data_IF_370124128402
#
_entry.id   IF_370124128402
#
_cell.length_a   1.000
_cell.length_b   1.000
_cell.length_c   1.000
_cell.angle_alpha   90.00
_cell.angle_beta   90.00
_cell.angle_gamma   90.00
#
_symmetry.space_group_name_H-M   'P 1'
#
loop_
_entity.id
_entity.type
_entity.pdbx_description
1 polymer ?
#
# COMPACT_ATOMS: atom_id res chain seq x y z
N UNK A 1 -4.82 19.67 16.61
CA UNK A 1 -5.31 18.20 17.59
C UNK A 1 -4.85 18.28 18.64
N UNK A 2 -5.81 17.80 19.94
CA UNK A 2 -5.52 17.79 21.32
C UNK A 2 -4.79 16.60 21.51
N UNK A 3 -3.83 16.76 22.09
CA UNK A 3 -2.61 15.45 22.14
C UNK A 3 -3.62 14.67 23.49
N UNK A 4 -4.30 13.90 23.20
CA UNK A 4 -5.13 12.66 23.60
C UNK A 4 -3.96 11.26 24.13
N UNK A 5 -3.66 12.11 25.62
CA UNK A 5 -2.35 10.57 25.79
C UNK A 5 -3.23 9.41 26.21
N UNK A 6 -3.22 8.32 25.26
CA UNK A 6 -3.76 6.98 25.50
C UNK A 6 -3.35 6.03 26.93
N UNK A 7 -1.96 6.48 27.20
CA UNK A 7 -1.26 6.02 27.81
C UNK A 7 -2.20 5.45 29.26
N UNK A 8 -2.84 6.34 30.04
CA UNK A 8 -3.55 6.25 30.94
C UNK A 8 -4.76 5.47 30.90
N UNK A 9 -5.50 5.58 29.77
CA UNK A 9 -6.26 4.85 29.35
C UNK A 9 -6.42 3.31 28.45
N UNK A 10 -4.76 3.04 28.13
CA UNK A 10 -4.74 1.74 27.23
C UNK A 10 -4.55 0.69 28.51
N UNK A 11 -5.65 -0.18 28.65
CA UNK A 11 -5.72 -1.47 29.06
C UNK A 11 -5.04 -2.87 28.20
N UNK A 12 -4.49 -3.54 29.01
CA UNK A 12 -4.62 -5.19 27.88
C UNK A 12 -5.39 -5.50 27.09
N UNK A 13 -6.76 -5.51 27.15
CA UNK A 13 -7.95 -5.69 26.34
C UNK A 13 -7.77 -5.03 24.97
N UNK A 14 -7.37 -3.85 25.14
CA UNK A 14 -7.39 -2.99 23.76
C UNK A 14 -6.03 -3.52 23.04
N UNK A 15 -4.84 -3.43 23.56
CA UNK A 15 -3.83 -4.09 22.89
C UNK A 15 -4.37 -5.62 22.01
N UNK A 16 -4.89 -6.60 22.87
CA UNK A 16 -5.33 -7.72 22.08
C UNK A 16 -6.12 -7.28 20.92
N UNK A 17 -7.18 -6.29 20.73
CA UNK A 17 -8.24 -6.12 20.24
C UNK A 17 -7.39 -5.30 18.90
N UNK A 18 -6.65 -4.64 19.29
CA UNK A 18 -5.48 -3.76 18.43
C UNK A 18 -4.72 -4.64 17.44
N UNK A 19 -4.32 -5.97 17.90
CA UNK A 19 -3.38 -7.13 17.21
C UNK A 19 -4.60 -7.97 16.44
N UNK A 20 -5.84 -8.27 17.08
CA UNK A 20 -6.30 -8.85 16.10
C UNK A 20 -6.97 -8.26 15.08
N UNK A 21 -7.69 -6.87 14.93
CA UNK A 21 -7.43 -6.26 13.90
C UNK A 21 -5.90 -5.75 13.02
N UNK A 22 -4.91 -5.72 13.43
CA UNK A 22 -3.59 -5.66 12.74
C UNK A 22 -3.85 -7.40 11.90
N UNK A 23 -3.73 -8.43 12.74
CA UNK A 23 -3.57 -9.67 11.93
C UNK A 23 -5.10 -9.64 11.04
N UNK A 24 -6.79 -9.53 11.28
CA UNK A 24 -7.52 -9.35 10.49
C UNK A 24 -7.60 -8.34 9.01
N UNK A 25 -6.78 -7.29 8.98
CA UNK A 25 -6.09 -6.36 8.17
C UNK A 25 -5.48 -6.96 7.85
N UNK A 26 -4.25 -7.79 8.06
CA UNK A 26 -2.72 -8.11 7.39
C UNK A 26 -3.26 -9.48 6.87
N UNK A 27 -4.26 -10.22 7.39
CA UNK A 27 -4.39 -12.09 6.62
C UNK A 27 -5.00 -12.02 5.49
N UNK A 28 -5.79 -11.11 4.88
CA UNK A 28 -5.77 -11.11 3.43
C UNK A 28 -5.71 -9.70 2.58
N UNK A 29 -4.59 -9.37 2.66
CA UNK A 29 -3.80 -9.01 1.05
C UNK A 29 -4.03 -10.44 0.53
N UNK A 30 -4.53 -10.54 -0.46
CA UNK A 30 -4.07 -12.08 -1.85
C UNK A 30 -3.45 -11.28 -2.58
N UNK A 31 -2.26 -10.99 -2.59
CA UNK A 31 -0.97 -10.72 -3.21
C UNK A 31 -1.25 -11.69 -4.18
N UNK A 32 -1.21 -11.56 -5.95
CA UNK A 32 -1.17 -12.81 -6.54
C UNK A 32 -0.15 -11.88 -7.11
N UNK A 33 0.71 -13.40 -8.08
CA UNK A 33 2.02 -13.43 -8.50
C UNK A 33 1.60 -12.22 -10.22
N UNK A 34 2.51 -11.77 -10.49
CA UNK A 34 2.34 -11.01 -11.58
C UNK A 34 2.40 -11.87 -12.70
N UNK A 35 1.72 -11.15 -13.81
CA UNK A 35 1.42 -11.89 -15.44
C UNK A 35 2.16 -10.97 -16.52
N UNK A 36 3.36 -11.82 -16.97
CA UNK A 36 3.84 -11.66 -17.64
C UNK A 36 3.10 -11.87 -19.45
N UNK A 37 1.94 -11.25 -19.55
CA UNK A 37 1.04 -12.24 -20.32
C UNK A 37 0.54 -11.02 -21.56
N UNK A 38 1.27 -9.46 -21.09
CA UNK A 38 1.08 -8.21 -21.72
C UNK A 38 0.01 -7.44 -21.29
N UNK A 39 -0.91 -7.71 -20.02
CA UNK A 39 -1.55 -7.41 -19.05
C UNK A 39 -1.27 -5.94 -18.31
N UNK A 40 -1.36 -4.85 -18.71
CA UNK A 40 -0.96 -3.70 -17.81
C UNK A 40 -0.47 -3.75 -16.06
N UNK A 41 0.58 -3.42 -15.60
CA UNK A 41 0.53 -2.73 -14.07
C UNK A 41 0.08 -1.95 -13.89
N UNK A 42 -0.58 -1.26 -13.07
CA UNK A 42 -0.81 0.11 -12.66
C UNK A 42 -0.06 -0.02 -11.76
N UNK A 43 0.28 0.97 -11.24
CA UNK A 43 1.09 1.74 -10.58
C UNK A 43 0.70 3.37 -9.35
N UNK A 44 0.12 2.63 -8.04
CA UNK A 44 -0.30 3.73 -7.35
C UNK A 44 0.28 4.13 -6.25
N UNK A 45 0.71 5.47 -6.40
CA UNK A 45 1.55 5.68 -5.46
C UNK A 45 1.25 7.44 -4.42
N UNK A 46 1.32 7.67 -3.59
CA UNK A 46 1.25 8.26 -2.91
C UNK A 46 2.65 9.03 -1.65
N UNK A 47 2.52 10.19 -1.23
CA UNK A 47 3.24 10.64 -0.48
C UNK A 47 2.81 11.16 0.83
N UNK A 48 3.53 11.74 2.06
CA UNK A 48 2.99 12.08 3.23
C UNK A 48 4.45 12.92 3.68
N UNK A 49 3.81 13.43 5.08
CA UNK A 49 5.17 13.98 5.38
C UNK A 49 6.11 13.04 6.12
N UNK A 50 5.73 11.81 6.13
CA UNK A 50 7.11 10.65 6.92
C UNK A 50 7.68 10.35 5.88
N UNK A 51 6.85 9.36 4.79
CA UNK A 51 7.40 8.83 4.09
C UNK A 51 6.79 8.38 2.62
N UNK A 52 7.02 8.13 1.86
CA UNK A 52 7.04 7.42 0.31
C UNK A 52 5.83 6.11 0.36
N UNK A 53 4.72 5.54 -0.02
CA UNK A 53 3.93 4.57 -0.26
C UNK A 53 3.87 3.98 -1.66
N UNK A 54 3.82 2.95 -2.20
CA UNK A 54 3.23 2.65 -3.54
C UNK A 54 2.46 0.98 -3.13
N UNK A 55 2.01 0.86 -4.56
CA UNK A 55 1.17 -0.27 -4.08
C UNK A 55 1.34 -0.83 -6.03
N UNK A 56 1.81 -1.96 -6.25
CA UNK A 56 1.57 -2.24 -7.88
C UNK A 56 0.39 -2.93 -7.93
N UNK A 57 0.22 -2.82 -8.82
CA UNK A 57 -1.52 -3.94 -8.93
C UNK A 57 -1.52 -4.48 -10.38
N UNK A 58 -2.46 -5.18 -10.86
CA UNK A 58 -2.66 -5.94 -11.74
C UNK A 58 -4.21 -6.12 -12.15
N UNK A 59 -4.90 -5.87 -13.37
CA UNK A 59 -6.49 -6.44 -13.47
C UNK A 59 -6.42 -7.94 -14.05
N UNK A 60 -7.25 -8.81 -13.31
CA UNK A 60 -7.39 -10.14 -13.08
C UNK A 60 -8.93 -10.48 -13.40
N UNK A 61 -9.31 -11.63 -14.49
CA UNK A 61 -10.41 -12.00 -14.53
C UNK A 61 -10.34 -12.86 -13.35
N UNK A 62 -11.91 -12.54 -12.50
CA UNK A 62 -12.26 -13.40 -11.12
C UNK A 62 -13.74 -14.14 -11.88
N UNK A 63 -13.51 -15.45 -11.84
CA UNK A 63 -15.06 -16.28 -12.05
C UNK A 63 -15.73 -16.14 -10.21
N UNK A 64 -16.99 -15.45 -10.55
CA UNK A 64 -17.82 -15.49 -9.46
C UNK A 64 -18.48 -16.74 -8.87
N UNK A 65 -19.10 -17.42 -7.37
CA UNK A 65 -20.05 -18.20 -7.54
C UNK A 65 -21.37 -18.33 -8.46
N UNK A 66 -21.77 -17.25 -9.13
CA UNK A 66 -23.05 -17.36 -9.86
C UNK A 66 -22.53 -17.63 -11.12
N UNK A 67 -21.67 -18.01 -11.67
CA UNK A 67 -20.63 -18.45 -12.90
C UNK A 67 -20.13 -17.11 -13.64
N UNK A 68 -20.40 -15.74 -13.42
CA UNK A 68 -20.09 -14.49 -13.91
C UNK A 68 -18.41 -14.28 -14.02
N UNK A 69 -18.18 -13.74 -15.01
CA UNK A 69 -16.26 -13.23 -14.64
C UNK A 69 -16.70 -11.99 -14.59
N UNK A 70 -16.04 -11.52 -13.01
CA UNK A 70 -15.64 -9.67 -13.64
C UNK A 70 -13.93 -9.73 -13.17
N UNK A 71 -14.27 -8.03 -14.42
CA UNK A 71 -12.33 -7.96 -13.89
C UNK A 71 -12.32 -7.49 -12.29
N UNK A 72 -11.18 -7.55 -12.05
CA UNK A 72 -10.63 -6.94 -10.37
C UNK A 72 -9.26 -6.62 -10.24
N UNK A 73 -8.98 -6.03 -9.64
CA UNK A 73 -7.54 -5.45 -10.09
C UNK A 73 -7.09 -6.09 -8.49
N UNK A 74 -5.94 -6.47 -8.09
CA UNK A 74 -5.39 -7.35 -7.36
C UNK A 74 -4.05 -7.01 -7.09
N UNK A 75 -3.48 -6.88 -5.83
CA UNK A 75 -2.19 -6.39 -5.64
C UNK A 75 -0.71 -7.42 -5.91
N UNK A 76 -0.29 -6.90 -6.44
CA UNK A 76 1.31 -7.76 -6.66
C UNK A 76 1.86 -7.34 -5.48
N UNK A 77 2.22 -6.37 -5.38
CA UNK A 77 3.38 -5.71 -4.04
C UNK A 77 2.95 -4.90 -3.44
N UNK A 78 3.94 -4.49 -2.10
CA UNK A 78 4.10 -2.94 -2.10
C UNK A 78 5.59 -2.42 -1.45
N UNK A 79 5.60 -1.10 -2.01
CA UNK A 79 6.92 -0.84 -1.59
C UNK A 79 6.88 0.17 -1.15
N UNK A 80 7.25 0.75 -0.06
CA UNK A 80 7.95 2.14 1.08
C UNK A 80 9.11 2.28 1.86
N UNK A 81 9.24 3.30 1.91
CA UNK A 81 10.33 4.17 2.50
C UNK A 81 10.01 5.43 3.10
N UNK A 82 11.17 5.64 4.36
CA UNK A 82 11.13 7.07 5.48
C UNK A 82 11.31 7.91 4.08
N UNK A 83 11.31 9.31 4.37
CA UNK A 83 11.62 10.21 3.44
C UNK A 83 13.53 10.64 4.00
N UNK A 84 14.19 11.29 2.83
CA UNK A 84 15.59 11.49 3.21
C UNK A 84 15.49 13.00 3.53
N UNK A 85 16.78 13.04 3.87
CA UNK A 85 16.35 14.88 4.64
C UNK A 85 16.19 15.52 3.58
N UNK A 86 16.56 15.69 2.01
CA UNK A 86 16.77 16.52 1.29
C UNK A 86 14.85 16.31 0.75
N UNK A 87 14.07 15.26 0.48
CA UNK A 87 13.18 15.00 0.18
C UNK A 87 12.02 15.50 1.35
N UNK A 88 12.67 15.73 2.77
CA UNK A 88 11.74 16.55 3.23
C UNK A 88 11.38 18.35 3.01
N UNK A 89 12.26 18.83 2.23
CA UNK A 89 12.11 20.29 2.13
C UNK A 89 11.60 20.12 0.56
N UNK A 90 10.84 19.35 -0.28
CA UNK A 90 10.05 19.24 -1.46
C UNK A 90 8.95 20.48 -1.25
N UNK A 91 7.75 20.72 -2.15
CA UNK A 91 7.18 20.92 -2.10
C UNK A 91 6.22 19.90 -2.59
N UNK A 92 4.68 19.79 -1.55
CA UNK A 92 3.56 19.24 -1.82
C UNK A 92 3.96 18.22 -3.08
N UNK A 93 3.34 19.01 -3.98
CA UNK A 93 3.47 18.84 -5.46
C UNK A 93 4.56 17.80 -5.61
N UNK A 94 5.87 18.28 -5.23
CA UNK A 94 7.29 17.04 -5.64
C UNK A 94 7.25 16.41 -5.09
N UNK A 95 6.77 16.18 -3.28
CA UNK A 95 6.55 14.89 -2.84
C UNK A 95 6.04 13.54 -3.46
N UNK A 96 4.73 14.59 -4.50
CA UNK A 96 3.93 13.23 -5.33
C UNK A 96 4.96 12.64 -6.43
N UNK A 97 5.29 13.67 -6.97
CA UNK A 97 6.38 12.79 -7.83
C UNK A 97 7.70 12.30 -7.34
N UNK A 98 8.27 12.42 -6.83
CA UNK A 98 9.29 11.40 -5.85
C UNK A 98 8.43 10.48 -5.65
N UNK A 99 7.63 9.98 -5.10
CA UNK A 99 6.99 8.68 -4.31
C UNK A 99 6.58 7.57 -5.97
N UNK A 100 6.41 8.77 -7.10
CA UNK A 100 6.03 8.24 -8.14
C UNK A 100 7.29 7.27 -9.09
N UNK A 101 8.27 8.42 -9.13
CA UNK A 101 9.59 8.17 -9.24
C UNK A 101 10.11 6.61 -8.62
N UNK A 102 10.42 6.94 -6.95
CA UNK A 102 10.86 6.26 -6.22
C UNK A 102 10.02 4.84 -6.60
N UNK A 103 8.71 4.38 -6.99
CA UNK A 103 7.82 3.39 -6.99
C UNK A 103 8.03 2.54 -8.36
N UNK A 104 8.64 3.62 -8.97
CA UNK A 104 8.95 3.10 -10.68
C UNK A 104 10.61 2.48 -10.59
N UNK A 105 11.18 3.19 -9.90
CA UNK A 105 12.77 2.88 -9.87
C UNK A 105 12.29 1.10 -8.68
N UNK A 106 11.29 1.02 -7.72
CA UNK A 106 11.30 -0.06 -6.87
C UNK A 106 10.50 -1.23 -7.58
N UNK A 107 9.94 -0.78 -8.55
CA UNK A 107 9.23 -2.01 -9.23
C UNK A 107 10.11 -2.37 -10.34
N UNK A 108 10.70 -1.52 -10.82
CA UNK A 108 11.56 -1.98 -12.66
C UNK A 108 11.95 -2.97 -12.36
N UNK A 109 12.52 -4.26 -11.15
CA UNK A 109 12.88 -6.01 -11.23
C UNK A 109 11.46 -6.43 -11.19
N UNK A 110 10.28 -6.03 -11.90
CA UNK A 110 8.85 -7.14 -11.72
C UNK A 110 8.30 -6.38 -13.14
N UNK A 111 8.45 -5.07 -13.68
CA UNK A 111 7.74 -4.67 -14.63
C UNK A 111 8.42 -5.16 -15.54
#
# INVERSE_FOLDING_TARGET
>A
MQNHKLKDQWKPEHTKVFIELKAVLTSKPVLRAPKWDGSKFIVISDSCKEGFAAVLMQTFQVKRKDGTTKEKRFLITFASKQMSAAERSYKPFLLEFAALKYSLDKFSDII
#
